data_IF_894450879800
#
_entry.id   IF_894450879800
#
_cell.length_a   1.000
_cell.length_b   1.000
_cell.length_c   1.000
_cell.angle_alpha   90.00
_cell.angle_beta   90.00
_cell.angle_gamma   90.00
#
_symmetry.space_group_name_H-M   'P 1'
#
loop_
_entity.id
_entity.type
_entity.pdbx_description
1 polymer ?
#
# COMPACT_ATOMS: atom_id res chain seq x y z
N UNK A 1 9.36 -5.70 20.27
CA UNK A 1 10.10 -4.01 20.69
C UNK A 1 8.97 -3.58 20.16
N UNK A 2 7.95 -2.62 19.85
CA UNK A 2 7.31 -2.08 18.63
C UNK A 2 8.47 -0.88 18.03
N UNK A 3 8.44 -0.99 16.50
CA UNK A 3 9.45 -0.34 15.48
C UNK A 3 9.12 1.18 15.77
N UNK A 4 9.65 1.94 16.14
CA UNK A 4 9.40 3.18 15.89
C UNK A 4 10.37 4.12 15.30
N UNK A 5 9.81 5.05 15.07
CA UNK A 5 10.61 6.31 13.80
C UNK A 5 10.79 7.41 14.60
N UNK A 6 11.89 8.14 14.55
CA UNK A 6 12.76 9.27 15.07
C UNK A 6 12.25 10.29 13.56
N UNK A 7 11.81 11.29 14.31
CA UNK A 7 10.88 12.45 14.14
C UNK A 7 11.69 13.79 14.89
N UNK A 8 12.81 14.87 14.44
CA UNK A 8 13.03 16.05 14.87
C UNK A 8 13.36 15.59 16.47
N UNK A 9 14.35 14.34 16.63
CA UNK A 9 14.61 14.13 17.67
C UNK A 9 13.41 13.56 18.69
N UNK A 10 12.76 13.25 18.18
CA UNK A 10 11.43 12.90 19.19
C UNK A 10 11.14 10.62 18.34
N UNK A 11 10.89 9.90 19.14
CA UNK A 11 10.72 8.63 18.65
C UNK A 11 9.08 8.24 18.65
N UNK A 12 8.67 7.99 17.18
CA UNK A 12 7.15 8.00 17.76
C UNK A 12 6.90 6.15 17.09
N UNK A 13 6.16 5.41 17.54
CA UNK A 13 5.55 3.99 17.36
C UNK A 13 5.01 4.40 15.78
N UNK A 14 5.30 3.16 15.06
CA UNK A 14 4.94 3.16 13.47
C UNK A 14 3.34 2.33 13.86
N UNK A 15 3.26 1.55 14.66
CA UNK A 15 1.91 1.09 14.39
C UNK A 15 1.08 1.32 16.09
N UNK A 16 -0.53 1.33 15.52
CA UNK A 16 -1.37 1.79 16.97
C UNK A 16 -1.54 0.81 17.63
N UNK A 17 -1.11 -0.52 17.48
CA UNK A 17 -2.16 -1.18 18.31
C UNK A 17 -1.59 -2.73 17.85
N UNK A 18 -0.51 -3.50 18.57
CA UNK A 18 -0.02 -4.88 18.45
C UNK A 18 -0.59 -5.73 19.26
N UNK A 19 -1.80 -6.45 18.61
CA UNK A 19 -2.11 -7.45 19.09
C UNK A 19 -1.80 -8.94 17.88
N UNK A 20 -0.81 -7.97 17.19
CA UNK A 20 -0.57 -9.37 16.25
C UNK A 20 0.49 -9.37 16.03
N UNK A 21 1.26 -10.41 15.27
CA UNK A 21 2.71 -11.15 15.11
C UNK A 21 2.82 -9.85 14.38
N UNK A 22 4.08 -9.65 14.69
CA UNK A 22 5.00 -8.43 13.38
C UNK A 22 6.12 -9.07 12.97
N UNK A 23 6.33 -10.42 12.96
CA UNK A 23 7.25 -11.26 12.28
C UNK A 23 7.60 -10.52 10.74
N UNK A 24 6.87 -10.37 10.08
CA UNK A 24 6.94 -9.76 8.86
C UNK A 24 8.22 -8.37 8.48
N UNK A 25 8.47 -8.19 10.18
CA UNK A 25 9.58 -6.80 9.73
C UNK A 25 10.84 -7.62 10.06
N UNK A 26 11.09 -9.09 10.23
CA UNK A 26 12.31 -9.46 10.01
C UNK A 26 12.80 -10.22 8.70
N UNK A 27 11.88 -9.93 7.50
CA UNK A 27 12.03 -10.93 5.97
C UNK A 27 13.13 -9.92 5.75
N UNK A 28 13.49 -10.85 4.64
CA UNK A 28 14.60 -10.38 3.82
C UNK A 28 14.46 -9.88 2.99
N UNK A 29 13.43 -9.83 2.14
CA UNK A 29 12.85 -9.63 0.77
C UNK A 29 11.53 -9.16 0.89
N UNK A 30 10.87 -8.25 0.30
CA UNK A 30 9.63 -7.58 0.36
C UNK A 30 9.30 -7.32 -1.19
N UNK A 31 8.07 -7.27 -1.76
CA UNK A 31 7.60 -6.77 -2.86
C UNK A 31 6.63 -5.89 -2.04
N UNK A 32 6.37 -4.34 -3.15
CA UNK A 32 5.53 -3.73 -2.70
C UNK A 32 4.94 -3.60 -4.24
N UNK A 33 3.83 -4.07 -4.74
CA UNK A 33 3.18 -4.46 -5.71
C UNK A 33 1.71 -3.45 -6.44
N UNK A 34 1.85 -2.07 -6.69
CA UNK A 34 1.38 -1.24 -6.86
C UNK A 34 0.19 -1.59 -7.82
N UNK A 35 -0.47 -0.51 -8.25
CA UNK A 35 -2.24 -0.61 -9.14
C UNK A 35 -2.22 -0.63 -10.56
N UNK A 36 -0.57 0.05 -10.95
CA UNK A 36 -0.48 0.58 -12.35
C UNK A 36 -0.73 -0.61 -13.62
N UNK A 37 -1.22 -0.31 -14.46
CA UNK A 37 -1.59 -0.73 -16.03
C UNK A 37 -0.51 -1.28 -16.67
N UNK A 38 1.14 -0.63 -15.80
CA UNK A 38 2.19 -1.25 -16.86
C UNK A 38 2.35 -2.67 -16.16
N UNK A 39 1.54 -3.20 -14.88
CA UNK A 39 1.48 -4.29 -14.22
C UNK A 39 1.73 -5.27 -15.66
N UNK A 40 1.12 -4.86 -16.33
CA UNK A 40 0.52 -5.98 -17.43
C UNK A 40 1.05 -6.04 -18.70
N UNK A 41 2.21 -5.17 -18.66
CA UNK A 41 3.36 -5.34 -19.82
C UNK A 41 4.15 -6.31 -19.60
N UNK A 42 4.33 -6.82 -18.31
CA UNK A 42 5.43 -8.13 -18.08
C UNK A 42 5.11 -9.15 -17.17
N UNK A 43 5.62 -10.47 -17.32
CA UNK A 43 5.35 -11.67 -16.00
C UNK A 43 5.80 -11.47 -15.12
N UNK A 44 5.78 -10.64 -14.06
CA UNK A 44 6.19 -10.35 -12.48
C UNK A 44 5.92 -11.42 -11.99
N UNK A 45 4.74 -12.63 -12.27
CA UNK A 45 3.69 -12.80 -10.87
C UNK A 45 5.24 -13.72 -10.16
N UNK A 46 5.66 -14.73 -10.98
CA UNK A 46 6.57 -15.59 -10.91
C UNK A 46 7.76 -15.20 -9.35
N UNK A 47 8.04 -14.02 -9.86
CA UNK A 47 9.08 -13.19 -9.50
C UNK A 47 8.63 -12.34 -8.12
N UNK A 48 7.56 -11.54 -8.20
CA UNK A 48 6.97 -11.50 -7.12
C UNK A 48 6.54 -12.58 -6.35
N UNK A 49 5.87 -13.56 -6.19
CA UNK A 49 5.90 -14.68 -5.31
C UNK A 49 6.77 -15.43 -4.87
N UNK A 50 8.30 -15.06 -5.02
CA UNK A 50 9.73 -15.70 -4.70
C UNK A 50 9.88 -14.32 -3.42
N UNK A 51 9.50 -13.20 -2.96
CA UNK A 51 9.69 -12.16 -1.87
C UNK A 51 9.16 -13.04 -0.92
N UNK A 52 10.22 -12.87 0.34
CA UNK A 52 9.11 -13.50 2.11
C UNK A 52 7.96 -12.31 2.42
N UNK A 53 8.13 -11.27 1.39
CA UNK A 53 7.11 -10.27 2.42
C UNK A 53 6.12 -9.53 0.76
N UNK A 54 4.74 -9.96 0.69
CA UNK A 54 4.32 -9.61 -0.20
C UNK A 54 3.19 -8.41 0.13
N UNK A 55 3.31 -7.37 -0.48
CA UNK A 55 1.93 -5.81 0.01
C UNK A 55 1.83 -5.48 -1.00
N UNK A 56 0.10 -5.10 -0.88
CA UNK A 56 -0.27 -4.84 -2.24
C UNK A 56 -1.50 -3.44 -1.13
N UNK A 57 -1.88 -2.55 -2.31
CA UNK A 57 -2.83 -1.81 -1.56
C UNK A 57 -4.08 -2.15 -2.16
N UNK A 58 -5.52 -1.20 -1.05
CA UNK A 58 -6.71 -1.26 -1.34
C UNK A 58 -6.99 -3.10 -2.22
N UNK A 59 -8.07 -2.23 -3.08
CA UNK A 59 -8.85 -3.34 -3.66
C UNK A 59 -7.98 -3.90 -4.80
N UNK A 60 -6.60 -3.74 -4.94
CA UNK A 60 -5.77 -4.50 -5.76
C UNK A 60 -6.01 -5.78 -6.01
N UNK A 61 -6.69 -6.31 -7.11
CA UNK A 61 -7.25 -7.83 -7.60
C UNK A 61 -5.88 -8.93 -7.84
N UNK A 62 -6.31 -10.11 -7.36
CA UNK A 62 -5.04 -10.97 -7.91
C UNK A 62 -5.80 -12.02 -8.93
N UNK A 63 -6.55 -12.14 -8.62
CA UNK A 63 -7.21 -13.71 -8.81
C UNK A 63 -7.32 -13.16 -10.37
N UNK A 64 -7.18 -13.90 -11.68
CA UNK A 64 -7.40 -13.97 -12.87
C UNK A 64 -5.69 -12.59 -13.38
N UNK A 65 -5.21 -11.75 -12.11
CA UNK A 65 -4.24 -11.45 -12.90
C UNK A 65 -2.60 -11.93 -12.50
N UNK A 66 -2.45 -13.39 -11.94
CA UNK A 66 -1.13 -13.88 -10.99
C UNK A 66 -0.33 -13.92 -11.85
N UNK A 67 -0.53 -14.36 -13.07
CA UNK A 67 1.05 -14.20 -14.04
C UNK A 67 1.69 -12.82 -13.88
N UNK A 68 1.24 -11.81 -13.89
CA UNK A 68 1.75 -10.30 -14.12
C UNK A 68 1.89 -9.88 -12.29
N UNK A 69 0.83 -9.93 -11.51
CA UNK A 69 0.90 -9.46 -10.16
C UNK A 69 1.38 -10.52 -9.08
N UNK A 70 1.66 -11.72 -9.56
CA UNK A 70 1.67 -12.86 -8.21
C UNK A 70 0.60 -13.46 -7.52
N UNK A 71 0.69 -14.60 -7.05
CA UNK A 71 -0.56 -15.25 -6.44
C UNK A 71 -0.97 -14.76 -5.18
N UNK A 72 0.11 -14.39 -4.32
CA UNK A 72 0.03 -14.26 -3.36
C UNK A 72 0.15 -12.87 -2.02
N UNK A 73 -1.01 -12.43 -1.24
CA UNK A 73 -0.89 -11.54 -0.17
C UNK A 73 -0.42 -11.67 1.05
N UNK A 74 0.62 -11.04 1.47
CA UNK A 74 0.58 -11.18 3.11
C UNK A 74 -0.09 -10.14 3.94
N UNK A 75 0.50 -8.70 3.12
CA UNK A 75 -0.15 -7.58 3.66
C UNK A 75 -1.15 -6.83 2.74
N UNK A 76 -2.14 -6.12 2.92
CA UNK A 76 -3.23 -5.32 2.56
C UNK A 76 -2.59 -3.65 3.18
N UNK A 77 -2.59 -2.96 2.49
CA UNK A 77 -2.60 -1.37 3.27
C UNK A 77 -3.59 -1.21 2.96
N UNK A 78 -4.53 -0.98 3.55
CA UNK A 78 -6.01 -0.07 3.28
C UNK A 78 -5.95 1.03 3.63
N UNK A 79 -6.38 2.24 2.80
CA UNK A 79 -7.41 3.41 3.15
C UNK A 79 -8.83 3.21 3.76
N UNK A 80 -8.98 3.72 5.31
CA UNK A 80 -9.61 3.86 5.87
C UNK A 80 -11.20 3.85 5.46
N UNK A 81 -11.10 4.66 4.47
CA UNK A 81 -12.56 4.95 3.70
C UNK A 81 -12.74 3.42 3.04
N UNK A 82 -11.91 2.31 2.56
CA UNK A 82 -12.29 1.22 1.97
C UNK A 82 -12.96 0.07 2.66
N UNK A 83 -13.21 0.91 3.83
CA UNK A 83 -14.23 -0.28 4.74
C UNK A 83 -15.71 0.54 4.56
N UNK A 84 -15.77 1.88 3.84
CA UNK A 84 -17.28 2.45 4.38
C UNK A 84 -17.68 2.86 2.78
N UNK A 85 -16.54 2.38 1.56
CA UNK A 85 -16.99 2.76 0.18
C UNK A 85 -18.59 2.18 -0.52
N UNK A 86 -19.07 3.08 -0.50
CA UNK A 86 -20.53 3.05 -1.34
C UNK A 86 -20.66 3.55 -2.88
N UNK A 87 -19.87 3.92 -3.13
CA UNK A 87 -20.48 5.05 -4.35
C UNK A 87 -19.58 4.17 -5.29
N UNK A 88 -20.02 4.51 -6.29
CA UNK A 88 -19.02 3.90 -7.94
C UNK A 88 -17.60 4.37 -7.93
N UNK A 89 -17.33 6.08 -7.77
CA UNK A 89 -16.58 6.74 -7.31
C UNK A 89 -15.11 6.54 -6.31
N UNK A 90 -15.66 5.83 -5.01
CA UNK A 90 -15.22 4.91 -4.33
C UNK A 90 -14.33 3.22 -4.99
N UNK A 91 -15.41 2.66 -5.28
CA UNK A 91 -14.95 1.09 -6.34
C UNK A 91 -13.88 1.93 -7.14
N UNK A 92 -13.86 3.28 -7.92
CA UNK A 92 -12.76 3.44 -9.26
C UNK A 92 -11.64 3.54 -8.26
N UNK A 93 -11.99 4.55 -6.84
CA UNK A 93 -10.29 4.57 -6.29
C UNK A 93 -10.04 3.47 -5.64
N UNK A 94 -10.08 2.03 -5.79
CA UNK A 94 -9.98 1.19 -5.09
C UNK A 94 -10.37 0.78 -3.71
N UNK A 95 -11.41 1.65 -3.49
CA UNK A 95 -12.45 1.02 -2.13
C UNK A 95 -13.74 0.42 -2.42
N UNK A 96 -13.50 -0.71 -3.00
CA UNK A 96 -14.29 -1.61 -2.79
C UNK A 96 -14.60 -3.06 -1.65
N UNK A 97 -15.58 -2.57 -0.33
CA UNK A 97 -16.00 -3.16 0.46
C UNK A 97 -16.53 -4.71 -0.03
N UNK A 98 -16.88 -5.11 -0.83
CA UNK A 98 -17.83 -6.22 -1.46
C UNK A 98 -16.67 -6.77 -1.67
N UNK A 99 -15.24 -6.60 -2.80
CA UNK A 99 -14.23 -7.15 -2.51
C UNK A 99 -13.68 -7.46 -1.67
N UNK A 100 -13.26 -6.75 -0.64
CA UNK A 100 -12.46 -7.04 0.58
C UNK A 100 -13.45 -8.04 1.71
N UNK A 101 -14.55 -8.75 1.49
CA UNK A 101 -15.33 -9.63 2.23
C UNK A 101 -15.08 -11.00 1.44
N UNK A 102 -14.32 -10.84 0.39
CA UNK A 102 -13.86 -12.18 -0.52
C UNK A 102 -12.15 -12.35 0.06
N UNK A 103 -11.92 -11.14 1.28
CA UNK A 103 -10.34 -11.97 0.82
C UNK A 103 -10.00 -12.52 2.49
N UNK A 104 -9.17 -13.67 2.52
CA UNK A 104 -8.82 -14.19 3.84
C UNK A 104 -7.48 -14.47 4.06
N UNK A 105 -7.29 -14.87 5.25
CA UNK A 105 -5.67 -14.41 5.57
C UNK A 105 -4.31 -13.62 5.15
N UNK A 106 -4.81 -12.22 4.46
CA UNK A 106 -4.10 -11.47 4.49
C UNK A 106 -4.13 -10.50 5.95
N UNK A 107 -2.90 -9.56 6.39
CA UNK A 107 -3.00 -9.00 7.24
C UNK A 107 -3.64 -7.92 6.80
N UNK A 108 -4.24 -6.75 7.18
CA UNK A 108 -4.84 -5.58 7.11
C UNK A 108 -4.32 -4.64 7.69
N UNK A 109 -3.22 -3.37 7.17
CA UNK A 109 -2.81 -2.73 7.76
C UNK A 109 -3.80 -1.42 7.45
N UNK A 110 -4.04 -0.52 8.30
CA UNK A 110 -4.96 -0.13 7.51
C UNK A 110 -4.48 1.83 7.96
N UNK A 111 -5.02 2.81 7.26
CA UNK A 111 -4.56 3.88 7.20
C UNK A 111 -5.26 4.30 7.34
N UNK A 112 -5.45 4.71 8.75
CA UNK A 112 -6.62 6.07 9.66
C UNK A 112 -6.23 6.49 10.65
N UNK A 113 -5.91 8.14 10.53
CA UNK A 113 -5.98 8.72 11.39
C UNK A 113 -6.97 8.95 12.68
N UNK A 114 -7.99 8.57 12.33
CA UNK A 114 -9.19 8.46 13.24
C UNK A 114 -10.14 6.87 13.05
N UNK A 115 -9.32 5.88 13.72
CA UNK A 115 -9.80 4.17 14.11
C UNK A 115 -11.12 4.38 14.20
N UNK A 116 -11.91 4.94 15.38
CA UNK A 116 -13.40 5.28 15.59
C UNK A 116 -14.33 5.41 14.68
N UNK A 117 -13.70 6.26 13.37
CA UNK A 117 -14.90 6.02 12.17
C UNK A 117 -14.82 5.27 11.78
N UNK A 118 -13.94 4.65 11.42
CA UNK A 118 -14.03 3.21 10.48
C UNK A 118 -14.36 1.72 11.39
N UNK A 119 -14.59 1.77 12.57
CA UNK A 119 -14.45 0.52 13.40
C UNK A 119 -15.66 -0.49 13.17
N UNK A 120 -16.90 0.50 13.04
CA UNK A 120 -17.73 -0.65 12.28
C UNK A 120 -17.46 -1.27 11.15
N UNK A 121 -16.92 -0.66 10.38
CA UNK A 121 -16.23 -1.35 8.83
C UNK A 121 -15.75 -2.58 8.99
N UNK A 122 -14.41 -1.96 10.09
CA UNK A 122 -13.10 -2.88 10.94
C UNK A 122 -14.00 -4.33 11.03
N UNK A 123 -14.58 -4.45 12.01
CA UNK A 123 -15.38 -5.29 12.68
C UNK A 123 -15.83 -6.81 11.68
N UNK A 124 -16.57 -5.88 10.36
CA UNK A 124 -16.93 -7.16 9.96
C UNK A 124 -15.85 -7.85 9.34
N UNK A 125 -14.24 -7.92 9.02
CA UNK A 125 -13.11 -8.52 8.68
C UNK A 125 -12.32 -9.17 10.23
N UNK A 126 -12.66 -8.58 10.92
CA UNK A 126 -11.91 -8.72 12.41
C UNK A 126 -11.62 -10.29 12.16
N UNK A 127 -12.52 -11.53 12.20
CA UNK A 127 -12.52 -12.85 12.59
C UNK A 127 -11.49 -13.20 11.00
N UNK A 128 -11.20 -12.31 9.92
CA UNK A 128 -10.81 -13.83 8.84
C UNK A 128 -9.20 -13.20 8.40
N UNK A 129 -9.31 -11.84 9.27
CA UNK A 129 -7.82 -10.97 8.80
C UNK A 129 -7.34 -9.89 9.80
N UNK A 130 -6.06 -10.73 10.03
CA UNK A 130 -5.72 -9.75 11.38
C UNK A 130 -5.25 -8.60 10.81
N UNK A 131 -5.79 -7.81 11.55
CA UNK A 131 -5.87 -5.90 11.57
C UNK A 131 -5.14 -5.69 12.87
N UNK A 132 -4.35 -4.39 11.84
CA UNK A 132 -3.35 -3.39 12.67
C UNK A 132 -3.76 -1.92 12.17
N UNK A 133 -3.26 -1.26 12.68
CA UNK A 133 -3.30 0.48 12.30
C UNK A 133 -1.81 0.97 12.17
N UNK A 134 -1.45 1.65 11.36
CA UNK A 134 -0.65 2.50 10.83
C UNK A 134 -1.00 3.59 12.44
N UNK A 135 0.24 4.08 12.85
CA UNK A 135 0.42 5.15 13.84
C UNK A 135 0.15 6.63 12.85
N UNK A 136 -1.08 7.16 14.26
CA UNK A 136 -1.02 8.33 13.51
C UNK A 136 0.18 9.53 13.08
N UNK A 137 0.92 9.77 13.87
CA UNK A 137 2.17 10.38 14.20
C UNK A 137 3.29 9.92 12.66
N UNK A 138 3.18 8.29 12.27
CA UNK A 138 3.91 8.32 11.48
C UNK A 138 3.21 8.42 9.80
N UNK A 139 1.76 8.58 10.09
CA UNK A 139 1.01 9.06 9.16
C UNK A 139 1.22 10.45 8.66
N UNK A 140 1.45 11.14 9.66
CA UNK A 140 1.67 13.09 9.91
C UNK A 140 2.76 13.13 8.95
N UNK A 141 4.17 12.31 9.47
CA UNK A 141 5.51 12.40 8.95
C UNK A 141 5.58 12.07 7.46
N UNK A 142 4.80 11.18 6.95
CA UNK A 142 4.94 10.74 5.93
C UNK A 142 3.98 11.52 4.53
N UNK A 143 2.90 12.07 5.29
CA UNK A 143 2.26 13.63 4.61
C UNK A 143 2.90 15.20 4.70
N UNK A 144 3.90 14.86 5.68
CA UNK A 144 4.76 15.89 5.84
C UNK A 144 6.21 16.42 4.21
N UNK A 145 5.94 14.83 3.73
CA UNK A 145 7.23 14.71 3.04
C UNK A 145 6.27 15.32 1.34
N UNK A 146 5.10 15.89 1.39
CA UNK A 146 4.46 16.11 0.10
C UNK A 146 3.34 17.66 0.50
N UNK A 147 3.46 18.58 -0.53
CA UNK A 147 2.52 19.31 -0.03
C UNK A 147 1.15 19.19 -0.45
N UNK A 148 0.58 17.97 -0.84
CA UNK A 148 -0.71 17.49 -0.94
C UNK A 148 -1.22 17.40 0.20
N UNK A 149 -3.05 17.08 0.05
CA UNK A 149 -3.22 16.57 1.58
C UNK A 149 -2.62 15.03 2.09
N UNK A 150 -2.18 14.15 1.63
CA UNK A 150 -2.24 12.81 1.47
C UNK A 150 -1.13 12.61 1.12
N UNK A 151 -0.24 11.73 1.50
CA UNK A 151 0.46 10.24 0.72
C UNK A 151 -0.38 9.54 0.19
N UNK A 152 0.17 9.29 -0.38
CA UNK A 152 -0.55 7.89 -1.31
C UNK A 152 -0.32 6.56 -0.33
N UNK A 153 -1.08 6.05 -0.44
CA UNK A 153 -0.95 4.12 0.46
C UNK A 153 0.38 3.49 -0.36
N UNK A 154 0.75 3.96 -1.55
CA UNK A 154 1.98 3.58 -2.53
C UNK A 154 3.33 4.22 -1.69
N UNK A 155 3.22 5.78 -1.22
CA UNK A 155 4.31 6.14 -0.69
C UNK A 155 4.56 5.55 0.83
N UNK A 156 3.15 5.16 1.31
CA UNK A 156 3.29 4.97 2.74
C UNK A 156 3.90 3.66 3.01
N UNK A 157 3.59 2.75 2.15
CA UNK A 157 4.24 1.43 1.75
C UNK A 157 5.74 1.54 1.63
N UNK A 158 5.99 2.56 0.64
CA UNK A 158 7.67 2.36 0.61
C UNK A 158 8.09 3.14 1.63
N UNK A 159 7.68 4.29 2.32
CA UNK A 159 8.38 4.52 3.72
C UNK A 159 8.64 3.57 5.32
N UNK A 160 7.35 2.89 5.03
CA UNK A 160 7.04 2.14 6.27
C UNK A 160 8.59 0.77 5.82
N UNK A 161 8.70 0.29 4.86
CA UNK A 161 9.95 -0.43 5.00
C UNK A 161 10.91 0.39 4.81
N UNK A 162 11.23 1.00 4.07
CA UNK A 162 12.70 1.54 4.08
C UNK A 162 12.80 2.37 5.79
N UNK A 163 12.30 2.60 6.79
CA UNK A 163 12.15 2.91 7.70
C UNK A 163 12.09 1.79 8.72
N UNK A 164 11.76 0.36 8.57
CA UNK A 164 12.30 -0.44 9.17
C UNK A 164 13.69 -1.18 8.89
N UNK A 165 14.18 -0.14 8.05
CA UNK A 165 15.48 -1.17 7.12
C UNK A 165 15.46 -2.34 6.15
N UNK A 166 13.83 -2.35 5.96
CA UNK A 166 13.79 -3.21 4.64
C UNK A 166 13.75 -2.25 3.28
N UNK A 167 14.82 -3.27 2.42
CA UNK A 167 14.69 -2.98 0.74
C UNK A 167 13.70 -3.73 0.19
N UNK A 168 12.78 -2.70 -0.64
CA UNK A 168 11.56 -3.36 -1.28
C UNK A 168 11.88 -3.41 -2.66
N UNK A 169 11.64 -3.88 -3.53
CA UNK A 169 11.41 -4.08 -4.92
C UNK A 169 9.85 -3.38 -5.23
N UNK A 170 9.80 -2.60 -5.90
CA UNK A 170 8.58 -1.81 -6.83
C UNK A 170 8.44 -2.50 -7.61
N UNK A 171 6.89 -2.87 -7.97
CA UNK A 171 6.14 -3.24 -8.84
C UNK A 171 5.05 -2.30 -9.08
N UNK A 172 5.20 -1.96 -10.27
CA UNK A 172 4.13 -0.92 -10.80
C UNK A 172 4.05 0.19 -10.45
N UNK A 173 5.34 0.77 -10.18
CA UNK A 173 5.16 2.48 -9.46
C UNK A 173 4.98 3.09 -10.71
N UNK A 174 4.25 3.35 -12.02
CA UNK A 174 4.27 3.84 -12.81
C UNK A 174 4.01 5.93 -12.98
N UNK A 175 3.46 6.38 -11.20
CA UNK A 175 3.26 7.25 -11.41
C UNK A 175 2.41 7.93 -12.36
N UNK A 176 1.51 7.58 -13.05
CA UNK A 176 0.41 7.66 -14.18
C UNK A 176 1.09 8.80 -15.13
N UNK A 177 2.39 8.66 -15.37
CA UNK A 177 3.04 9.68 -15.99
C UNK A 177 3.39 9.72 -17.54
N UNK A 178 2.80 8.11 -18.02
CA UNK A 178 2.62 7.90 -19.35
C UNK A 178 1.42 7.49 -20.04
N UNK A 179 0.57 8.17 -21.07
CA UNK A 179 -0.37 8.66 -21.43
C UNK A 179 -1.15 7.31 -22.30
N UNK A 180 -0.88 6.08 -21.35
CA UNK A 180 -1.53 5.05 -22.05
C UNK A 180 -1.99 3.99 -20.70
N UNK A 181 -2.00 4.47 -19.48
CA UNK A 181 -1.61 3.71 -18.23
C UNK A 181 -3.25 3.63 -17.55
N UNK A 182 -3.76 2.51 -17.34
CA UNK A 182 -4.46 2.39 -16.51
C UNK A 182 -4.46 2.63 -15.14
N UNK A 183 -5.13 3.66 -14.69
CA UNK A 183 -5.00 4.09 -13.07
C UNK A 183 -4.82 2.59 -12.10
N UNK A 184 -5.69 1.64 -12.27
CA UNK A 184 -5.50 0.75 -12.01
C UNK A 184 -5.23 -0.67 -13.01
N UNK A 185 -4.89 -1.45 -13.01
CA UNK A 185 -4.78 -3.08 -14.21
C UNK A 185 -5.65 -3.85 -14.34
N UNK A 186 -6.84 -3.59 -13.59
CA UNK A 186 -8.22 -4.57 -13.61
C UNK A 186 -9.37 -3.18 -13.78
N UNK A 187 -8.97 -2.06 -13.76
CA UNK A 187 -10.17 -1.65 -14.80
C UNK A 187 -10.37 -1.47 -16.31
N UNK A 188 -11.48 -1.61 -16.98
CA UNK A 188 -11.49 -1.11 -18.37
C UNK A 188 -11.20 0.26 -18.76
N UNK A 189 -11.89 1.20 -17.98
CA UNK A 189 -11.54 2.58 -18.31
C UNK A 189 -10.60 3.39 -17.68
N UNK A 190 -9.65 4.21 -18.96
CA UNK A 190 -8.92 4.88 -18.58
C UNK A 190 -9.77 6.28 -17.75
N UNK A 191 -10.10 6.46 -16.53
CA UNK A 191 -10.58 7.54 -15.90
C UNK A 191 -9.67 8.79 -15.71
N UNK A 192 -10.17 10.33 -16.61
CA UNK A 192 -9.43 11.26 -16.11
C UNK A 192 -9.60 11.81 -14.69
N UNK A 193 -8.28 10.69 -14.02
CA UNK A 193 -8.41 11.27 -12.53
C UNK A 193 -7.60 12.21 -12.03
N UNK A 194 -8.17 13.20 -11.50
CA UNK A 194 -7.45 14.16 -10.57
C UNK A 194 -7.27 13.40 -9.30
N UNK A 195 -6.42 12.56 -8.95
CA UNK A 195 -6.16 12.30 -7.85
C UNK A 195 -5.94 13.41 -7.03
N UNK A 196 -6.23 13.41 -5.97
CA UNK A 196 -5.91 14.42 -4.68
C UNK A 196 -4.21 14.39 -4.05
N UNK A 197 -3.60 13.28 -4.75
CA UNK A 197 -2.08 12.89 -4.43
C UNK A 197 -1.04 13.74 -5.49
N UNK A 198 -0.14 14.21 -4.64
CA UNK A 198 1.31 14.74 -5.08
C UNK A 198 2.38 14.01 -6.01
N UNK A 199 1.45 13.23 -6.99
CA UNK A 199 2.22 11.98 -7.72
C UNK A 199 3.77 12.57 -7.77
N UNK A 200 3.45 13.73 -8.36
CA UNK A 200 5.15 14.05 -8.95
C UNK A 200 6.61 14.39 -7.84
N UNK A 201 5.96 14.41 -6.31
CA UNK A 201 6.73 14.68 -5.78
C UNK A 201 6.81 13.14 -4.86
N UNK A 202 5.83 12.46 -4.99
CA UNK A 202 6.30 10.84 -4.24
C UNK A 202 6.96 10.38 -5.29
N UNK A 203 6.86 10.40 -6.77
CA UNK A 203 8.10 10.14 -7.68
C UNK A 203 9.38 10.46 -7.48
N UNK A 204 9.49 12.17 -7.11
CA UNK A 204 11.06 12.61 -6.61
C UNK A 204 11.31 12.08 -5.51
N UNK A 205 10.23 11.53 -4.36
CA UNK A 205 10.99 11.22 -3.15
C UNK A 205 11.46 9.60 -3.41
N UNK A 206 10.73 8.90 -3.97
CA UNK A 206 11.33 7.34 -4.47
C UNK A 206 12.08 7.68 -5.43
N UNK A 207 12.48 8.72 -6.33
CA UNK A 207 13.68 8.64 -6.99
C UNK A 207 15.15 8.52 -6.58
N UNK A 208 14.87 9.62 -5.10
CA UNK A 208 15.95 10.47 -4.45
C UNK A 208 16.42 8.64 -3.77
N UNK A 209 15.32 8.03 -3.53
CA UNK A 209 15.76 6.91 -2.11
C UNK A 209 16.10 5.33 -3.13
N UNK A 210 15.44 5.56 -4.35
CA UNK A 210 16.14 4.77 -5.43
C UNK A 210 17.70 5.15 -5.57
N UNK A 211 18.24 5.91 -5.72
CA UNK A 211 19.55 6.66 -6.25
C UNK A 211 20.48 6.39 -4.65
N UNK A 212 19.65 6.39 -3.47
CA UNK A 212 20.76 6.09 -2.13
C UNK A 212 20.06 4.46 -2.03
N UNK A 213 20.17 3.38 -3.00
CA UNK A 213 19.99 2.37 -3.02
C UNK A 213 19.24 1.72 -1.31
N UNK A 214 18.16 2.49 -1.31
CA UNK A 214 17.15 1.97 -0.42
C UNK A 214 15.67 1.17 -0.67
N UNK A 215 16.11 1.03 -2.06
CA UNK A 215 14.83 0.47 -2.89
C UNK A 215 15.26 -0.01 -4.30
N UNK A 216 14.44 -0.58 -4.83
CA UNK A 216 14.42 -0.75 -5.79
C UNK A 216 13.19 -0.62 -7.39
N UNK A 217 13.41 -0.32 -7.82
CA UNK A 217 12.34 -0.02 -9.15
C UNK A 217 12.35 -1.04 -10.08
N UNK A 218 11.14 -1.90 -10.17
CA UNK A 218 11.28 -2.84 -11.13
C UNK A 218 10.56 -2.82 -12.67
N UNK A 219 11.22 -2.61 -13.93
CA UNK A 219 10.31 -2.17 -15.00
C UNK A 219 10.25 -3.22 -16.14
#
# INVERSE_FOLDING_TARGET
>A
MIPEVSINNQSFPIFSNLNSNLDFIKVKTAALVASSGTLLDNNFGDEIDKHDLIIRFNAARVKGYEKYVGSRTDIRILNGHAFNGSTKKDICLGHDPNFLTTLENETFLVKSYNVQEFIEGVMKYINKNPINFLHPNFLIYCNNLVSKPEASAGLIGVLLLVTLGIKPDLYGYGFYSESNDKVHYWEEVNSNWSTGHGFDEEKNIIDDLYKNNLLNIIK
#
